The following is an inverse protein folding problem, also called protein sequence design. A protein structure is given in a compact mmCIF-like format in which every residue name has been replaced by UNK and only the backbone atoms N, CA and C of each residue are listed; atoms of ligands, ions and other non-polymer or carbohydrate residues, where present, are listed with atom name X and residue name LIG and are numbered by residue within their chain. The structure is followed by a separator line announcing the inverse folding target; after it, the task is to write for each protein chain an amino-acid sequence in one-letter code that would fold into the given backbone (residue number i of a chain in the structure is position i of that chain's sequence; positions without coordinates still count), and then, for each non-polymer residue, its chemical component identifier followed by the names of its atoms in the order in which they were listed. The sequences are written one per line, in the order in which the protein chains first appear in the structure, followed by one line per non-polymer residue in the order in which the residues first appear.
data_IF_192030359307
#
_entry.id   IF_192030359307
#
_cell.length_a   1.000
_cell.length_b   1.000
_cell.length_c   1.000
_cell.angle_alpha   90.00
_cell.angle_beta   90.00
_cell.angle_gamma   90.00
#
_symmetry.space_group_name_H-M   'P 1'
#
loop_
_entity.id
_entity.type
_entity.pdbx_description
1 polymer ?
#
# COMPACT_ATOMS: atom_id res chain seq x y z
N UNK A 1 61.93 14.42 -8.99
CA UNK A 1 61.12 15.75 -8.86
C UNK A 1 59.99 15.19 -9.63
N UNK A 2 58.69 14.66 -9.00
CA UNK A 2 57.50 14.85 -10.33
C UNK A 2 57.72 16.33 -10.83
N UNK A 3 57.11 16.24 -11.89
CA UNK A 3 56.73 17.24 -12.49
C UNK A 3 55.18 18.28 -12.25
N UNK A 4 55.35 19.67 -12.40
CA UNK A 4 53.95 19.89 -12.50
C UNK A 4 52.69 19.47 -13.17
N UNK A 5 52.79 18.86 -14.14
CA UNK A 5 51.72 18.09 -14.26
C UNK A 5 51.51 16.76 -14.04
N UNK A 6 52.01 16.29 -13.16
CA UNK A 6 52.15 15.02 -12.56
C UNK A 6 51.40 15.19 -11.17
N UNK A 7 51.67 16.37 -10.82
CA UNK A 7 50.15 16.80 -9.70
C UNK A 7 49.02 17.05 -10.24
N UNK A 8 48.71 17.59 -11.23
CA UNK A 8 47.62 17.76 -12.05
C UNK A 8 46.89 16.77 -12.35
N UNK A 9 47.37 15.93 -13.09
CA UNK A 9 46.94 14.31 -13.50
C UNK A 9 46.41 13.67 -12.21
N UNK A 10 47.35 13.95 -10.91
CA UNK A 10 46.88 12.75 -9.79
C UNK A 10 45.70 13.70 -8.88
N UNK A 11 45.49 14.88 -8.90
CA UNK A 11 43.88 15.29 -8.61
C UNK A 11 43.22 14.85 -9.53
N UNK A 12 42.87 15.05 -10.82
CA UNK A 12 42.17 14.84 -11.52
C UNK A 12 42.01 13.24 -11.66
N UNK A 13 43.16 12.06 -10.85
CA UNK A 13 42.27 10.51 -10.53
C UNK A 13 41.59 10.57 -9.11
N UNK A 14 42.00 11.29 -8.53
CA UNK A 14 41.61 11.69 -7.00
C UNK A 14 40.63 12.09 -6.84
N UNK A 15 39.72 13.29 -7.85
CA UNK A 15 38.43 13.44 -8.05
C UNK A 15 37.31 12.53 -8.84
N UNK A 16 38.14 11.86 -10.16
CA UNK A 16 37.81 10.50 -10.46
C UNK A 16 37.07 9.24 -9.20
N UNK A 17 38.05 9.21 -8.45
CA UNK A 17 37.64 8.67 -7.19
C UNK A 17 36.89 8.77 -6.02
N UNK A 18 36.80 10.20 -6.26
CA UNK A 18 35.57 10.71 -4.92
C UNK A 18 34.36 10.83 -5.45
N UNK A 19 34.38 10.78 -6.91
CA UNK A 19 33.19 10.82 -7.90
C UNK A 19 32.53 9.64 -7.52
N UNK A 20 33.33 8.33 -7.72
CA UNK A 20 32.51 7.05 -7.56
C UNK A 20 32.41 6.74 -5.89
N UNK A 21 33.20 7.19 -4.85
CA UNK A 21 32.38 7.19 -3.97
C UNK A 21 31.05 8.07 -3.74
N UNK A 22 30.86 9.34 -4.04
CA UNK A 22 29.74 9.76 -4.33
C UNK A 22 28.74 9.08 -5.20
N UNK A 23 29.05 8.48 -5.88
CA UNK A 23 28.15 7.77 -7.03
C UNK A 23 27.04 6.90 -5.81
N UNK A 24 28.23 6.22 -5.34
CA UNK A 24 27.70 4.81 -4.28
C UNK A 24 26.98 5.36 -3.29
N UNK A 25 27.27 6.27 -2.72
CA UNK A 25 26.82 7.13 -1.74
C UNK A 25 24.60 7.45 -2.75
N UNK A 26 24.93 7.48 -4.12
CA UNK A 26 23.93 7.73 -4.39
C UNK A 26 23.47 9.49 -4.49
N UNK A 27 24.61 10.14 -4.19
CA UNK A 27 24.56 11.65 -4.47
C UNK A 27 24.98 12.03 -5.93
N UNK A 28 23.58 11.88 -6.62
CA UNK A 28 24.32 12.06 -8.61
C UNK A 28 24.83 13.31 -8.72
N UNK A 29 24.47 14.21 -8.05
CA UNK A 29 24.77 15.61 -8.30
C UNK A 29 26.04 16.10 -8.42
N UNK A 30 26.41 15.87 -6.45
CA UNK A 30 27.83 16.20 -6.32
C UNK A 30 28.74 14.86 -7.25
N UNK A 31 28.57 14.13 -7.31
CA UNK A 31 29.44 13.22 -8.31
C UNK A 31 29.38 13.80 -9.75
N UNK A 32 28.48 14.36 -10.18
CA UNK A 32 28.78 14.97 -11.62
C UNK A 32 29.25 16.65 -11.15
N UNK A 33 29.38 17.34 -10.28
CA UNK A 33 30.09 18.47 -9.74
C UNK A 33 31.46 17.75 -9.98
N UNK A 34 32.08 16.91 -9.17
CA UNK A 34 33.30 16.38 -9.16
C UNK A 34 33.93 16.11 -10.25
N UNK A 35 33.42 15.18 -11.39
CA UNK A 35 33.31 15.16 -12.70
C UNK A 35 33.86 15.84 -13.55
N UNK A 36 33.13 16.99 -13.49
CA UNK A 36 33.48 18.50 -14.29
C UNK A 36 35.25 19.25 -13.66
N UNK A 37 34.93 19.07 -12.51
CA UNK A 37 36.21 19.76 -11.91
C UNK A 37 37.14 18.90 -12.44
N UNK A 38 37.38 17.25 -12.64
CA UNK A 38 38.66 16.59 -13.26
C UNK A 38 38.25 16.49 -14.38
N UNK A 39 37.02 17.24 -15.47
CA UNK A 39 37.39 17.25 -16.90
C UNK A 39 38.09 18.60 -17.51
N UNK A 40 38.33 19.39 -16.12
CA UNK A 40 38.42 20.85 -16.81
C UNK A 40 39.84 20.58 -16.21
N UNK A 41 40.69 19.75 -15.37
CA UNK A 41 42.17 19.44 -15.14
C UNK A 41 42.23 18.89 -16.70
N UNK A 42 41.88 17.85 -16.82
CA UNK A 42 42.11 16.66 -18.20
C UNK A 42 42.00 17.69 -18.89
N UNK A 43 40.97 19.12 -18.95
CA UNK A 43 41.53 19.69 -20.70
C UNK A 43 42.70 20.57 -20.70
N UNK A 44 43.27 21.25 -19.43
CA UNK A 44 44.64 21.80 -19.09
C UNK A 44 45.14 21.14 -19.63
N UNK A 45 45.27 19.08 -19.60
CA UNK A 45 46.12 18.69 -19.45
C UNK A 45 46.21 18.07 -21.20
N UNK A 46 45.61 18.37 -21.88
CA UNK A 46 45.28 17.83 -23.23
C UNK A 46 44.55 16.49 -22.99
N UNK A 47 44.11 15.92 -22.04
CA UNK A 47 43.52 14.37 -22.39
C UNK A 47 42.20 13.99 -22.70
N UNK A 48 42.03 14.37 -24.04
CA UNK A 48 41.03 14.70 -24.88
C UNK A 48 40.18 13.13 -24.35
N UNK A 49 40.70 11.82 -24.70
CA UNK A 49 40.25 10.75 -24.27
C UNK A 49 39.48 10.64 -22.97
N UNK A 50 40.11 11.00 -22.09
CA UNK A 50 39.40 11.02 -20.32
C UNK A 50 38.56 12.06 -20.45
N UNK A 51 38.84 13.12 -21.23
CA UNK A 51 37.44 14.18 -21.38
C UNK A 51 36.16 13.39 -21.97
N UNK A 52 36.29 12.64 -22.97
CA UNK A 52 35.64 12.01 -23.38
C UNK A 52 34.54 10.66 -22.65
N UNK A 53 35.43 9.92 -21.75
CA UNK A 53 35.01 9.33 -20.67
C UNK A 53 34.10 10.03 -19.74
N UNK A 54 34.72 10.95 -19.32
CA UNK A 54 34.06 11.81 -17.94
C UNK A 54 32.89 12.14 -18.71
N UNK A 55 32.71 12.72 -19.85
CA UNK A 55 31.24 13.74 -20.66
C UNK A 55 30.29 12.10 -20.66
N UNK A 56 30.49 11.33 -21.01
CA UNK A 56 29.66 10.10 -21.48
C UNK A 56 29.84 9.41 -19.80
N UNK A 57 30.55 9.69 -18.31
CA UNK A 57 29.78 9.55 -17.82
C UNK A 57 28.34 10.28 -16.48
N UNK A 58 28.91 11.60 -16.65
CA UNK A 58 27.89 12.18 -16.44
C UNK A 58 26.93 12.35 -17.27
N UNK A 59 26.92 11.84 -18.37
CA UNK A 59 25.43 11.70 -19.27
C UNK A 59 24.75 10.65 -18.79
N UNK A 60 25.31 9.39 -18.00
CA UNK A 60 24.73 8.54 -17.37
C UNK A 60 24.06 8.85 -16.11
N UNK A 61 24.74 9.51 -15.50
CA UNK A 61 24.08 10.10 -14.14
C UNK A 61 23.70 11.01 -14.12
N UNK A 62 23.18 11.83 -15.30
CA UNK A 62 22.06 12.39 -15.75
C UNK A 62 20.51 12.13 -16.23
N UNK A 63 20.73 11.12 -16.77
CA UNK A 63 19.81 9.94 -16.97
C UNK A 63 19.59 9.13 -15.52
N UNK A 64 20.25 9.05 -14.91
CA UNK A 64 19.79 8.01 -13.70
C UNK A 64 18.65 9.31 -13.01
N UNK A 65 19.16 10.30 -12.85
CA UNK A 65 18.84 11.62 -12.07
C UNK A 65 17.01 11.47 -12.99
N UNK A 66 16.79 11.99 -14.15
CA UNK A 66 15.98 12.18 -14.81
C UNK A 66 15.08 10.94 -14.52
N UNK A 67 15.10 9.81 -14.55
CA UNK A 67 14.41 8.08 -14.57
C UNK A 67 13.86 8.60 -12.65
N UNK A 68 14.86 8.83 -12.05
CA UNK A 68 14.32 8.90 -10.88
C UNK A 68 13.44 9.70 -10.08
N UNK A 69 13.80 11.00 -10.91
CA UNK A 69 12.28 12.48 -10.50
C UNK A 69 11.12 11.46 -11.23
N UNK A 70 11.01 11.07 -13.02
CA UNK A 70 10.08 10.32 -13.15
C UNK A 70 9.30 9.48 -11.99
N UNK A 71 10.01 8.51 -11.34
CA UNK A 71 9.50 7.39 -10.50
C UNK A 71 9.09 7.65 -9.29
N UNK A 72 9.73 9.34 -9.02
CA UNK A 72 8.98 10.09 -7.66
C UNK A 72 7.42 10.21 -7.95
N UNK A 73 7.42 10.97 -9.10
CA UNK A 73 6.29 11.70 -9.48
C UNK A 73 5.19 10.90 -9.60
N UNK A 74 5.43 10.09 -10.15
CA UNK A 74 5.00 8.53 -10.91
C UNK A 74 4.05 7.61 -9.58
N UNK A 75 5.28 7.80 -8.34
CA UNK A 75 4.95 7.46 -6.80
C UNK A 75 3.15 8.59 -6.43
N UNK A 76 4.01 9.66 -6.57
CA UNK A 76 2.81 10.48 -5.72
C UNK A 76 1.68 10.77 -6.29
N UNK A 77 1.65 10.49 -7.75
CA UNK A 77 0.37 10.32 -8.20
C UNK A 77 -0.69 9.18 -8.32
N UNK A 78 0.29 7.89 -7.84
CA UNK A 78 -0.61 7.09 -7.31
C UNK A 78 -1.00 6.96 -6.07
N UNK A 79 -0.15 7.63 -4.92
CA UNK A 79 -0.66 7.56 -3.74
C UNK A 79 -2.06 8.31 -3.82
N UNK A 80 -2.13 9.67 -4.73
CA UNK A 80 -3.00 10.69 -4.76
C UNK A 80 -4.62 9.80 -5.12
N UNK A 81 -4.11 8.90 -6.48
CA UNK A 81 -5.30 7.75 -6.50
C UNK A 81 -5.74 7.02 -5.73
N UNK A 82 -4.87 6.50 -4.80
CA UNK A 82 -5.33 5.97 -3.56
C UNK A 82 -5.81 6.32 -2.34
N UNK A 83 -5.13 7.19 -2.32
CA UNK A 83 -6.04 8.36 -0.96
C UNK A 83 -7.70 8.63 -1.48
N UNK A 84 -8.00 8.98 -2.60
CA UNK A 84 -8.76 9.41 -3.43
C UNK A 84 -9.71 8.18 -2.83
N UNK A 85 -9.40 7.10 -3.76
CA UNK A 85 -9.95 5.62 -3.29
C UNK A 85 -10.86 5.69 -2.05
N UNK A 86 -9.71 5.68 -0.82
CA UNK A 86 -9.62 5.37 0.50
C UNK A 86 -11.17 6.65 1.05
N UNK A 87 -10.87 7.34 0.78
CA UNK A 87 -11.53 8.59 0.90
C UNK A 87 -13.26 8.29 0.25
N UNK A 88 -13.59 7.74 -0.82
CA UNK A 88 -14.32 7.28 -1.51
C UNK A 88 -15.64 6.03 -0.71
N UNK A 89 -14.60 5.34 -0.28
CA UNK A 89 -15.07 3.88 0.40
C UNK A 89 -15.58 3.91 1.97
N UNK A 90 -14.77 5.13 2.33
CA UNK A 90 -14.66 5.76 3.50
C UNK A 90 -16.45 6.34 3.65
N UNK A 91 -16.56 7.19 2.50
CA UNK A 91 -17.96 8.01 2.55
C UNK A 91 -19.01 7.09 2.41
N UNK A 92 -18.74 6.30 1.80
CA UNK A 92 -19.74 5.29 1.17
C UNK A 92 -20.00 4.54 2.32
N UNK A 93 -19.05 3.89 2.92
CA UNK A 93 -19.30 3.18 4.45
C UNK A 93 -20.00 3.94 5.92
N UNK A 94 -19.48 5.15 5.77
CA UNK A 94 -20.24 6.01 6.72
C UNK A 94 -21.65 6.54 6.30
N UNK A 95 -22.29 6.51 5.15
CA UNK A 95 -23.54 6.69 4.60
C UNK A 95 -24.52 5.07 4.51
N UNK A 96 -23.80 4.48 4.36
CA UNK A 96 -24.46 3.06 4.73
C UNK A 96 -24.43 2.64 6.25
N UNK A 97 -23.48 3.35 6.82
CA UNK A 97 -23.73 2.95 8.25
C UNK A 97 -25.13 4.29 9.22
N UNK A 98 -25.12 5.53 8.55
CA UNK A 98 -26.09 6.30 8.93
C UNK A 98 -27.83 5.98 8.24
N UNK A 99 -27.35 5.24 6.94
CA UNK A 99 -28.68 4.33 6.40
C UNK A 99 -29.32 3.77 7.28
N UNK A 100 -28.34 2.83 8.00
CA UNK A 100 -28.71 1.62 8.88
C UNK A 100 -29.19 2.11 10.41
N UNK A 101 -28.48 3.26 10.47
CA UNK A 101 -29.23 3.68 12.02
C UNK A 101 -30.29 4.23 11.70
N UNK A 102 -31.10 4.92 10.64
CA UNK A 102 -31.80 6.03 10.25
C UNK A 102 -32.98 4.24 10.37
N UNK A 103 -32.75 3.38 9.41
CA UNK A 103 -33.37 2.42 9.48
C UNK A 103 -33.67 1.77 10.88
N UNK A 104 -32.71 1.76 11.81
CA UNK A 104 -33.02 1.09 12.79
C UNK A 104 -33.82 2.27 13.91
N UNK A 105 -33.74 3.77 13.65
CA UNK A 105 -34.54 4.46 14.18
C UNK A 105 -35.70 4.41 14.11
N UNK A 106 -36.32 3.08 12.94
CA UNK A 106 -37.54 3.38 12.43
C UNK A 106 -38.04 1.71 12.78
N UNK A 107 -37.51 1.19 13.32
CA UNK A 107 -37.66 -0.03 13.99
C UNK A 107 -38.14 -0.52 15.42
N UNK A 108 -38.95 -1.20 15.66
CA UNK A 108 -39.90 -1.50 17.14
C UNK A 108 -38.59 -1.87 18.19
N UNK A 109 -38.55 -1.47 19.09
CA UNK A 109 -37.41 -2.14 20.55
C UNK A 109 -37.45 -3.57 20.46
N UNK A 110 -38.65 -4.66 20.30
CA UNK A 110 -38.63 -6.05 19.95
C UNK A 110 -37.53 -6.52 18.67
N UNK A 111 -37.41 -5.73 17.78
CA UNK A 111 -36.98 -5.98 16.21
C UNK A 111 -35.03 -5.52 16.80
N UNK A 112 -35.13 -4.63 17.69
CA UNK A 112 -33.44 -4.31 17.67
C UNK A 112 -33.05 -5.11 18.77
N UNK A 113 -33.79 -5.69 19.62
CA UNK A 113 -33.48 -6.88 20.96
C UNK A 113 -33.02 -7.88 20.03
N UNK A 114 -33.92 -8.46 19.10
CA UNK A 114 -33.61 -9.48 18.09
C UNK A 114 -32.58 -9.30 17.18
N UNK A 115 -32.03 -8.21 16.69
CA UNK A 115 -30.96 -7.91 15.73
C UNK A 115 -29.50 -7.64 16.85
N UNK A 116 -29.89 -7.46 18.14
CA UNK A 116 -28.80 -7.45 18.73
C UNK A 116 -28.30 -8.79 19.29
N UNK A 117 -29.28 -9.70 19.62
CA UNK A 117 -29.06 -11.27 20.17
C UNK A 117 -28.70 -11.89 18.45
N UNK A 118 -28.94 -11.69 17.41
CA UNK A 118 -28.24 -12.50 15.93
C UNK A 118 -26.73 -11.65 16.37
N UNK A 119 -26.22 -10.70 16.73
CA UNK A 119 -25.17 -10.16 16.32
C UNK A 119 -24.06 -11.22 17.42
N UNK A 120 -24.51 -11.14 18.48
CA UNK A 120 -24.09 -11.69 19.56
C UNK A 120 -23.92 -13.70 19.47
N UNK A 121 -24.57 -13.93 19.02
CA UNK A 121 -24.83 -15.27 18.45
C UNK A 121 -23.99 -15.42 17.50
N UNK A 122 -23.82 -14.54 16.36
CA UNK A 122 -22.70 -14.88 15.30
C UNK A 122 -21.26 -14.98 15.81
N UNK A 123 -20.78 -13.73 16.60
CA UNK A 123 -19.87 -13.51 17.33
C UNK A 123 -19.35 -15.20 18.09
N UNK A 124 -20.17 -15.66 18.66
CA UNK A 124 -20.29 -16.53 19.59
C UNK A 124 -19.69 -18.01 18.59
N UNK A 125 -20.58 -18.06 17.38
CA UNK A 125 -21.27 -19.09 16.53
C UNK A 125 -18.81 -19.02 16.08
N UNK A 126 -18.85 -17.77 15.12
CA UNK A 126 -17.57 -17.89 15.11
C UNK A 126 -16.12 -18.59 15.63
N UNK A 127 -15.99 -17.97 17.24
CA UNK A 127 -15.55 -18.69 18.15
C UNK A 127 -15.65 -19.76 18.86
N UNK A 128 -16.94 -20.37 18.43
CA UNK A 128 -16.85 -21.92 18.70
C UNK A 128 -16.27 -22.55 17.21
N UNK A 129 -16.44 -21.89 16.42
CA UNK A 129 -16.32 -22.64 14.93
C UNK A 129 -14.94 -22.78 14.59
N UNK A 130 -13.88 -21.69 15.29
CA UNK A 130 -12.09 -21.79 15.11
C UNK A 130 -12.01 -22.38 16.98
N UNK A 131 -12.85 -23.41 17.46
CA UNK A 131 -12.55 -24.24 18.36
C UNK A 131 -12.67 -25.95 18.41
N UNK A 132 -13.67 -25.98 17.24
CA UNK A 132 -13.98 -27.24 16.42
C UNK A 132 -15.12 -27.65 17.23
N UNK A 133 -15.85 -27.07 17.56
CA UNK A 133 -17.05 -27.06 18.31
C UNK A 133 -18.34 -26.70 17.86
N UNK A 134 -18.35 -28.15 16.62
CA UNK A 134 -19.25 -27.91 15.06
C UNK A 134 -20.21 -27.68 16.08
N UNK A 135 -21.21 -29.07 16.56
CA UNK A 135 -22.41 -29.19 17.31
C UNK A 135 -23.16 -28.11 17.94
N UNK A 136 -22.26 -26.84 18.73
CA UNK A 136 -22.98 -25.93 19.25
C UNK A 136 -22.74 -24.19 18.18
N UNK A 137 -21.75 -24.61 17.41
CA UNK A 137 -21.90 -23.56 15.87
C UNK A 137 -23.44 -23.98 15.01
N UNK A 138 -23.55 -25.49 15.00
CA UNK A 138 -24.94 -26.00 14.58
C UNK A 138 -26.49 -25.34 14.91
N UNK A 139 -26.17 -25.46 16.53
CA UNK A 139 -27.68 -24.90 16.85
C UNK A 139 -28.05 -23.16 17.00
N UNK A 140 -26.28 -22.66 17.20
CA UNK A 140 -26.41 -20.88 17.29
C UNK A 140 -26.68 -20.59 15.72
N UNK A 141 -26.54 -21.23 14.45
CA UNK A 141 -27.02 -20.85 13.50
C UNK A 141 -28.31 -21.16 12.62
N UNK A 142 -28.94 -22.60 13.38
CA UNK A 142 -30.42 -22.81 13.74
C UNK A 142 -30.78 -21.82 14.05
N UNK A 143 -30.74 -21.24 15.64
CA UNK A 143 -31.21 -20.19 16.42
C UNK A 143 -31.52 -18.64 15.68
N UNK A 144 -30.31 -18.50 14.68
CA UNK A 144 -30.28 -17.06 14.24
C UNK A 144 -31.23 -17.48 13.02
N UNK A 145 -31.20 -18.57 12.24
CA UNK A 145 -32.28 -18.23 11.44
C UNK A 145 -33.87 -18.10 11.42
N UNK A 146 -34.06 -18.69 13.21
CA UNK A 146 -35.20 -18.69 13.59
C UNK A 146 -35.60 -17.19 14.04
N UNK A 147 -34.67 -16.61 14.95
CA UNK A 147 -34.62 -15.09 14.82
C UNK A 147 -34.68 -14.20 13.84
N UNK A 148 -34.05 -14.47 12.57
CA UNK A 148 -34.17 -14.00 11.02
C UNK A 148 -36.02 -13.89 10.78
N UNK A 149 -36.33 -15.50 10.90
CA UNK A 149 -37.62 -15.90 10.13
C UNK A 149 -38.53 -14.92 11.12
N UNK A 150 -38.54 -14.85 12.57
CA UNK A 150 -39.65 -14.11 13.49
C UNK A 150 -39.21 -12.56 13.24
N UNK A 151 -38.87 -12.10 12.17
CA UNK A 151 -38.40 -10.47 11.56
C UNK A 151 -39.52 -10.55 10.81
N UNK A 152 -40.84 -9.31 10.84
CA UNK A 152 -41.94 -9.35 9.36
C UNK A 152 -40.74 -9.01 8.20
N UNK A 153 -40.76 -9.25 7.56
CA UNK A 153 -40.21 -9.15 5.90
C UNK A 153 -40.98 -7.65 4.91
N UNK A 154 -41.61 -7.03 5.79
CA UNK A 154 -42.23 -6.03 5.48
C UNK A 154 -41.47 -4.86 6.09
N UNK A 155 -41.03 -5.51 7.44
CA UNK A 155 -40.03 -4.37 7.99
C UNK A 155 -38.85 -4.53 7.61
N UNK A 156 -37.82 -5.97 7.53
CA UNK A 156 -36.67 -6.02 6.79
C UNK A 156 -36.70 -7.24 6.18
N UNK A 157 -36.20 -6.95 4.94
CA UNK A 157 -35.97 -8.39 4.60
C UNK A 157 -34.91 -9.10 4.86
N UNK A 158 -34.68 -9.66 4.80
CA UNK A 158 -33.20 -10.48 5.92
C UNK A 158 -32.97 -12.01 5.35
N UNK A 159 -33.45 -11.91 3.81
CA UNK A 159 -33.57 -13.42 3.16
C UNK A 159 -32.72 -14.04 2.45
N UNK A 160 -31.12 -13.06 2.29
CA UNK A 160 -29.70 -12.78 1.78
C UNK A 160 -28.83 -13.11 3.14
N UNK A 161 -29.56 -12.57 4.52
CA UNK A 161 -28.47 -13.12 5.48
C UNK A 161 -28.85 -14.72 5.94
N UNK A 162 -30.43 -14.95 5.81
CA UNK A 162 -30.78 -17.03 6.26
C UNK A 162 -29.96 -17.38 5.26
N UNK A 163 -29.91 -16.84 3.81
CA UNK A 163 -29.45 -18.13 2.89
C UNK A 163 -27.72 -18.05 2.93
N UNK A 164 -27.20 -16.96 3.31
CA UNK A 164 -25.98 -17.18 3.96
C UNK A 164 -25.14 -18.00 4.96
N UNK A 165 -26.29 -18.24 6.32
CA UNK A 165 -26.36 -18.85 7.10
C UNK A 165 -26.65 -20.66 7.15
N UNK A 166 -27.58 -20.78 6.15
CA UNK A 166 -27.78 -21.48 5.67
C UNK A 166 -27.23 -22.24 4.77
N UNK A 167 -25.93 -21.69 3.63
CA UNK A 167 -25.01 -22.24 3.61
C UNK A 167 -23.83 -22.44 4.30
N UNK A 168 -23.34 -22.08 4.86
CA UNK A 168 -22.68 -22.70 6.51
C UNK A 168 -23.17 -23.81 7.44
N UNK A 169 -24.53 -23.60 7.20
CA UNK A 169 -24.90 -25.11 8.56
C UNK A 169 -24.47 -26.02 7.31
N UNK A 170 -25.30 -25.94 5.93
CA UNK A 170 -24.61 -27.31 5.18
C UNK A 170 -23.22 -27.47 5.07
N UNK A 171 -22.37 -26.47 4.65
CA UNK A 171 -20.73 -26.67 4.72
C UNK A 171 -20.40 -27.47 6.12
N UNK A 172 -21.13 -26.96 7.35
CA UNK A 172 -20.64 -27.74 8.63
C UNK A 172 -21.03 -29.07 9.10
N UNK A 173 -22.43 -29.46 8.47
CA UNK A 173 -23.01 -30.64 8.33
C UNK A 173 -22.46 -31.72 7.60
N UNK A 174 -21.67 -31.26 6.51
CA UNK A 174 -20.54 -31.96 5.83
C UNK A 174 -19.11 -32.34 5.51
N UNK A 175 -18.97 -31.93 7.40
CA UNK A 175 -17.46 -31.94 8.18
C UNK A 175 -17.82 -33.16 9.25
#
# INVERSE_FOLDING_TARGET
MPGPFDELEREAENLEKQSKGEFNRKNFLSAINILKEAQEIYSKLGFHGKIDMIKKRIAQLMNVIKHQKQSTDMKAQNEEILQQRVDKVLKEKESLSNQKLVEQGTLSPEIKKNLEKIDLLLEKAKKEEKLGNYSRVIKRYQFIIELYKSIPKEVMNCSNEITEIEKKLTALQSK
#
